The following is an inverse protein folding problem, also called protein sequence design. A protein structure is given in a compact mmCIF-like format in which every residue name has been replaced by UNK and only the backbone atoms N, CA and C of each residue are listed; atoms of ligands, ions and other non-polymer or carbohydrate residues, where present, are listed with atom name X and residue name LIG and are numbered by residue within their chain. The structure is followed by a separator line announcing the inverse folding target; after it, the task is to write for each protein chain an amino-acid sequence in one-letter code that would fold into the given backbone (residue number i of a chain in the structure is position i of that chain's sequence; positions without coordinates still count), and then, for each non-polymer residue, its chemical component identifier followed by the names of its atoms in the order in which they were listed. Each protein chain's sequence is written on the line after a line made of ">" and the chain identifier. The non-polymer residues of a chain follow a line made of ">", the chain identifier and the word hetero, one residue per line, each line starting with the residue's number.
data_IF_386527883775
#
_entry.id   IF_386527883775
#
_cell.length_a   1.000
_cell.length_b   1.000
_cell.length_c   1.000
_cell.angle_alpha   90.00
_cell.angle_beta   90.00
_cell.angle_gamma   90.00
#
_symmetry.space_group_name_H-M   'P 1'
#
loop_
_entity.id
_entity.type
_entity.pdbx_description
1 polymer ?
#
# COMPACT_ATOMS: atom_id res chain seq x y z
N UNK A 1 3.41 11.96 -19.00
CA UNK A 1 4.19 11.10 -17.92
C UNK A 1 4.46 9.73 -17.79
N UNK A 2 5.37 9.32 -17.28
CA UNK A 2 5.49 7.92 -16.89
C UNK A 2 4.54 7.32 -15.60
N UNK A 3 4.21 8.83 -15.12
CA UNK A 3 3.61 8.40 -13.28
C UNK A 3 2.21 8.84 -13.79
N UNK A 4 1.34 8.32 -14.44
CA UNK A 4 -0.05 7.86 -14.89
C UNK A 4 -0.43 6.85 -14.23
N UNK A 5 -0.45 6.67 -12.86
CA UNK A 5 -0.79 5.53 -11.96
C UNK A 5 -2.13 6.23 -11.57
N UNK A 6 -3.13 5.66 -11.48
CA UNK A 6 -4.20 6.10 -10.69
C UNK A 6 -5.21 4.82 -10.71
N UNK A 7 -5.80 4.79 -9.09
CA UNK A 7 -5.74 4.00 -9.07
C UNK A 7 -7.59 4.35 -7.98
N UNK A 8 -8.60 3.58 -8.43
CA UNK A 8 -10.14 3.90 -7.72
C UNK A 8 -10.79 3.04 -6.95
N UNK A 9 -10.96 3.17 -5.96
CA UNK A 9 -11.01 1.79 -5.07
C UNK A 9 -12.31 2.55 -4.17
N UNK A 10 -13.04 1.28 -3.40
CA UNK A 10 -14.10 1.43 -3.06
C UNK A 10 -13.15 0.62 -1.15
N UNK A 11 -13.27 1.04 -0.47
CA UNK A 11 -12.46 0.74 1.13
C UNK A 11 -13.50 0.99 2.16
N UNK A 12 -13.67 -0.63 2.68
CA UNK A 12 -14.98 -1.09 3.66
C UNK A 12 -15.50 -1.67 3.12
N UNK A 13 -16.37 -2.66 4.20
CA UNK A 13 -17.55 -3.46 3.83
C UNK A 13 -18.72 -2.74 4.73
N UNK A 14 -20.03 -2.66 3.38
CA UNK A 14 -21.22 -2.26 3.57
C UNK A 14 -21.45 -1.07 3.51
N UNK A 15 -22.29 -1.04 4.41
CA UNK A 15 -22.62 0.90 4.34
C UNK A 15 -21.91 1.84 4.30
N UNK A 16 -20.90 1.68 4.94
CA UNK A 16 -19.65 2.87 5.50
C UNK A 16 -19.22 2.66 4.42
N UNK A 17 -18.64 1.81 3.47
CA UNK A 17 -18.06 1.76 2.00
C UNK A 17 -17.73 3.33 1.70
N UNK A 18 -16.54 3.34 1.46
CA UNK A 18 -15.90 4.88 0.58
C UNK A 18 -15.24 4.50 -0.13
N UNK A 19 -15.81 5.20 -1.69
CA UNK A 19 -14.81 5.41 -3.16
C UNK A 19 -13.73 6.18 -2.70
N UNK A 20 -12.93 6.22 -3.14
CA UNK A 20 -11.40 6.85 -3.27
C UNK A 20 -11.33 6.50 -3.97
N UNK A 21 -9.88 8.07 -4.86
CA UNK A 21 -9.02 7.78 -6.16
C UNK A 21 -7.73 8.41 -5.73
N UNK A 22 -6.93 7.63 -5.96
CA UNK A 22 -5.67 7.29 -5.95
C UNK A 22 -4.76 7.69 -6.78
N UNK A 23 -3.52 8.68 -7.15
CA UNK A 23 -2.31 9.01 -7.84
C UNK A 23 -1.15 8.69 -7.28
N UNK A 24 -0.05 8.42 -8.45
CA UNK A 24 1.38 8.59 -8.56
C UNK A 24 1.54 7.44 -7.51
N UNK A 25 2.62 7.96 -6.68
CA UNK A 25 3.36 7.11 -5.45
C UNK A 25 2.64 6.11 -4.74
N UNK A 26 1.50 7.20 -3.73
CA UNK A 26 0.63 6.71 -3.24
C UNK A 26 -0.54 5.77 -3.96
N UNK A 27 -0.92 5.78 -5.33
CA UNK A 27 -1.38 5.02 -5.77
C UNK A 27 -0.66 3.58 -6.00
N UNK A 28 0.44 3.85 -6.63
CA UNK A 28 1.62 2.68 -6.73
C UNK A 28 1.49 1.58 -5.04
N UNK A 29 1.64 2.34 -4.41
CA UNK A 29 1.97 1.66 -2.65
C UNK A 29 0.57 0.86 -2.47
N UNK A 30 -0.41 1.31 -2.89
CA UNK A 30 -1.81 1.07 -2.45
C UNK A 30 -1.87 -0.36 -3.22
N UNK A 31 -1.37 -0.03 -4.79
CA UNK A 31 -1.85 -1.17 -5.54
C UNK A 31 -0.64 -2.19 -5.19
N UNK A 32 0.41 -2.40 -5.09
CA UNK A 32 1.70 -3.61 -4.16
C UNK A 32 0.84 -4.04 -2.97
N UNK A 33 0.02 -2.91 -2.00
CA UNK A 33 -0.38 -3.88 -1.07
C UNK A 33 -1.78 -5.08 -1.28
N UNK A 34 -2.30 -4.43 -2.36
CA UNK A 34 -3.75 -5.31 -2.56
C UNK A 34 -3.09 -6.63 -3.43
N UNK A 35 -2.10 -6.16 -4.12
CA UNK A 35 -1.32 -7.44 -4.95
C UNK A 35 -0.82 -8.31 -4.37
N UNK A 36 -0.33 -7.92 -2.57
CA UNK A 36 0.57 -8.70 -2.03
C UNK A 36 -0.43 -9.71 -0.96
N UNK A 37 -1.37 -8.80 -0.98
CA UNK A 37 -2.50 -9.31 0.46
C UNK A 37 -2.27 -9.76 1.48
N UNK A 38 -1.93 -10.99 2.33
CA UNK A 38 -1.24 -11.18 3.84
C UNK A 38 -0.14 -11.23 3.92
N UNK A 39 0.66 -11.50 2.58
CA UNK A 39 2.03 -11.62 2.76
C UNK A 39 2.69 -9.74 3.04
N UNK A 40 1.87 -9.20 2.21
CA UNK A 40 2.45 -8.02 2.45
C UNK A 40 3.49 -7.70 1.94
N UNK A 41 3.83 -6.30 2.44
CA UNK A 41 5.17 -5.70 1.55
C UNK A 41 6.03 -5.02 2.36
N UNK A 42 7.49 -5.15 1.84
CA UNK A 42 8.44 -4.06 2.58
C UNK A 42 9.44 -3.79 1.22
N UNK A 43 10.25 -2.53 2.45
CA UNK A 43 10.96 -1.76 1.65
C UNK A 43 12.00 -2.43 0.76
N UNK A 44 12.59 -3.85 1.49
CA UNK A 44 13.23 -4.43 0.89
C UNK A 44 13.18 -5.21 -0.80
N UNK A 45 11.88 -5.91 -0.67
CA UNK A 45 11.30 -6.34 -1.52
C UNK A 45 10.42 -5.37 -2.73
N UNK A 46 10.24 -4.72 -2.06
CA UNK A 46 9.62 -3.29 -3.10
C UNK A 46 10.24 -1.54 -2.62
N UNK A 47 11.88 -1.69 -2.88
CA UNK A 47 12.45 -0.75 -2.76
C UNK A 47 11.58 0.78 -2.99
N UNK A 48 11.16 1.70 -2.14
CA UNK A 48 11.19 3.05 -2.44
C UNK A 48 11.30 3.93 -1.31
N UNK A 49 12.01 5.40 -1.19
CA UNK A 49 12.50 5.72 -0.44
C UNK A 49 11.55 6.59 1.09
N UNK A 50 9.93 6.30 0.31
CA UNK A 50 8.90 6.89 1.13
C UNK A 50 7.79 6.07 1.66
N UNK A 51 7.70 4.72 1.83
CA UNK A 51 6.86 3.85 1.89
C UNK A 51 6.15 4.14 3.17
N UNK A 52 6.88 4.64 4.31
CA UNK A 52 6.38 5.10 5.66
C UNK A 52 5.25 6.18 5.61
N UNK A 53 5.17 7.18 4.33
CA UNK A 53 5.01 8.46 4.18
C UNK A 53 3.62 8.01 3.74
N UNK A 54 4.13 6.83 2.09
CA UNK A 54 2.84 6.22 1.91
C UNK A 54 2.00 5.46 2.60
N UNK A 55 1.89 4.66 3.13
CA UNK A 55 1.25 3.99 4.36
C UNK A 55 0.82 5.36 5.44
N UNK A 56 1.07 6.31 5.58
CA UNK A 56 0.70 7.19 6.42
C UNK A 56 -0.44 7.78 6.03
N UNK A 57 -0.63 8.18 4.61
CA UNK A 57 -0.89 9.11 3.52
C UNK A 57 -2.55 8.09 3.35
N UNK A 58 -2.28 7.02 3.06
CA UNK A 58 -3.20 6.18 3.27
C UNK A 58 -4.14 5.94 4.32
N UNK A 59 -3.21 5.56 5.51
CA UNK A 59 -4.12 5.88 6.71
C UNK A 59 -4.99 7.10 7.12
N UNK A 60 -4.34 8.06 6.33
CA UNK A 60 -5.39 9.53 6.60
C UNK A 60 -6.84 9.42 5.82
N UNK A 61 -6.65 8.12 4.58
CA UNK A 61 -8.19 8.23 3.85
C UNK A 61 -8.82 6.94 4.27
N UNK A 62 -8.62 6.41 5.21
CA UNK A 62 -9.10 5.52 5.96
C UNK A 62 -8.64 3.89 5.76
N UNK A 63 -7.36 3.98 5.32
CA UNK A 63 -6.99 2.57 4.74
C UNK A 63 -6.12 1.46 6.12
N UNK A 64 -6.83 0.93 6.65
CA UNK A 64 -6.20 0.38 7.51
C UNK A 64 -5.24 -0.92 6.63
N UNK A 65 -4.06 -0.17 7.43
CA UNK A 65 -2.55 -1.24 7.10
C UNK A 65 -2.05 -1.30 8.63
N UNK A 66 -1.62 -2.69 8.77
CA UNK A 66 -0.69 -2.98 10.12
C UNK A 66 0.62 -2.78 9.71
N UNK A 67 1.42 -2.67 10.43
CA UNK A 67 2.47 -2.78 10.66
C UNK A 67 3.58 -4.09 11.67
N UNK A 68 3.94 -4.76 10.84
CA UNK A 68 4.39 -6.05 11.23
C UNK A 68 5.88 -5.90 11.64
N UNK A 69 6.76 -5.71 12.77
CA UNK A 69 8.42 -5.64 12.98
C UNK A 69 8.99 -6.96 12.23
N UNK A 70 9.78 -7.02 11.64
CA UNK A 70 10.35 -8.34 11.35
C UNK A 70 12.21 -7.86 11.25
N UNK A 71 12.73 -9.25 12.00
CA UNK A 71 14.06 -8.50 11.76
C UNK A 71 14.57 -9.27 10.67
N UNK A 72 15.87 -8.69 10.10
CA UNK A 72 16.64 -9.42 8.90
C UNK A 72 17.69 -9.17 9.13
N UNK A 73 18.81 -10.10 8.74
CA UNK A 73 20.30 -10.80 8.72
C UNK A 73 20.94 -9.94 8.15
N UNK A 74 21.92 -10.20 7.51
CA UNK A 74 23.08 -9.88 6.81
C UNK A 74 24.28 -8.90 7.08
N UNK A 75 24.39 -8.83 6.41
CA UNK A 75 26.17 -7.50 6.81
C UNK A 75 25.36 -6.18 7.94
N UNK A 76 24.39 -6.01 7.26
CA UNK A 76 23.67 -4.76 8.58
C UNK A 76 22.55 -5.47 8.88
N UNK A 77 22.43 -6.14 10.03
CA UNK A 77 21.15 -6.81 10.60
C UNK A 77 20.53 -5.26 11.66
N UNK A 78 19.03 -5.75 11.51
CA UNK A 78 18.11 -4.52 11.76
C UNK A 78 16.54 -5.24 11.74
N UNK A 79 15.92 -4.18 11.96
CA UNK A 79 14.24 -4.43 11.64
C UNK A 79 13.56 -3.75 10.65
N UNK A 80 13.07 -3.88 9.99
CA UNK A 80 11.72 -3.61 9.18
C UNK A 80 10.47 -3.45 9.37
N UNK A 81 9.49 -3.03 8.86
CA UNK A 81 8.29 -3.18 8.83
C UNK A 81 8.10 -3.49 7.53
N UNK A 82 6.73 -4.91 7.57
CA UNK A 82 6.49 -5.06 6.61
C UNK A 82 4.53 -4.45 6.60
N UNK A 83 4.30 -4.41 5.61
CA UNK A 83 2.98 -3.53 5.57
C UNK A 83 1.94 -4.76 5.17
N UNK A 84 0.90 -4.48 6.00
CA UNK A 84 -0.04 -6.00 5.52
C UNK A 84 -1.32 -4.72 5.11
N UNK A 85 -1.93 -4.89 4.32
CA UNK A 85 -3.54 -4.16 3.78
C UNK A 85 -4.63 -5.19 4.63
N UNK A 86 -5.34 -4.11 5.79
CA UNK A 86 -6.43 -5.14 5.99
C UNK A 86 -7.79 -4.69 6.18
N UNK A 87 -7.64 -3.47 5.42
CA UNK A 87 -8.92 -3.01 4.87
C UNK A 87 -9.51 -3.76 3.78
N UNK A 88 -11.02 -4.36 3.66
CA UNK A 88 -11.61 -4.73 2.72
C UNK A 88 -11.55 -3.46 1.68
N UNK A 89 -10.98 -3.80 0.59
CA UNK A 89 -10.25 -3.06 -0.88
C UNK A 89 -10.83 -3.63 -2.04
N UNK A 90 -11.70 -2.92 -2.63
CA UNK A 90 -12.57 -3.35 -4.15
C UNK A 90 -12.15 -2.35 -5.10
N UNK A 91 -11.37 -2.77 -5.81
CA UNK A 91 -10.76 -2.05 -7.04
C UNK A 91 -11.56 -1.71 -7.97
N UNK A 92 -12.31 -0.73 -8.24
CA UNK A 92 -12.78 -0.09 -9.45
C UNK A 92 -12.80 0.35 -10.32
N UNK A 93 -10.90 1.09 -10.74
CA UNK A 93 -10.26 1.17 -11.79
C UNK A 93 -9.14 1.20 -11.56
N UNK A 94 -7.83 0.36 -12.32
CA UNK A 94 -6.85 0.58 -11.84
C UNK A 94 -6.19 0.89 -13.37
N UNK A 95 -5.17 1.89 -13.24
CA UNK A 95 -4.36 2.23 -14.65
C UNK A 95 -2.89 2.53 -13.75
N UNK A 96 -2.07 1.56 -14.81
CA UNK A 96 -0.30 1.52 -14.36
C UNK A 96 -0.19 1.71 -15.71
N UNK A 97 0.65 3.06 -15.75
CA UNK A 97 2.12 3.16 -16.99
C UNK A 97 2.67 1.83 -16.92
N UNK A 98 2.88 2.00 -18.31
CA UNK A 98 3.95 0.51 -18.77
C UNK A 98 5.37 0.81 -18.74
#
# INVERSE_FOLDING_TARGET
>A
MPDAINLCVRIGGGADAATKSFDGRVAWALGRLIDAGERGVTPIEYPAPRWSQYVMMLRREGVVIETIEERHGGPFKGWHGRYVLRSPVVVLHRREAA
#
